data_IF_139103882537
#
_entry.id   IF_139103882537
#
_cell.length_a   1.000
_cell.length_b   1.000
_cell.length_c   1.000
_cell.angle_alpha   90.00
_cell.angle_beta   90.00
_cell.angle_gamma   90.00
#
_symmetry.space_group_name_H-M   'P 1'
#
loop_
_entity.id
_entity.type
_entity.pdbx_description
1 polymer ?
#
# COMPACT_ATOMS: atom_id res chain seq x y z
N UNK A 1 -1.88 48.46 65.84
CA UNK A 1 -2.87 48.75 66.97
C UNK A 1 -3.90 47.64 67.01
N UNK A 2 -3.59 46.91 68.04
CA UNK A 2 -4.38 46.36 69.36
C UNK A 2 -5.82 45.94 68.71
N UNK A 3 -5.95 44.82 69.16
CA UNK A 3 -6.35 44.43 70.63
C UNK A 3 -6.77 42.75 70.77
N UNK A 4 -6.15 41.95 71.93
CA UNK A 4 -5.98 40.89 71.93
C UNK A 4 -7.73 40.81 73.04
N UNK A 5 -8.17 39.75 73.62
CA UNK A 5 -8.23 39.27 74.73
C UNK A 5 -9.60 37.87 74.24
N UNK A 6 -9.72 36.93 75.16
CA UNK A 6 -9.49 36.43 75.87
C UNK A 6 -10.12 34.86 76.57
N UNK A 7 -9.75 33.95 76.88
CA UNK A 7 -10.70 33.00 77.92
C UNK A 7 -11.74 32.86 78.26
N UNK A 8 -12.48 31.89 78.07
CA UNK A 8 -12.98 30.99 79.55
C UNK A 8 -13.65 29.80 79.22
N UNK A 9 -12.94 29.09 79.92
CA UNK A 9 -13.57 27.20 80.21
C UNK A 9 -15.06 27.33 80.77
N UNK A 10 -14.92 25.87 80.79
CA UNK A 10 -16.15 25.76 81.56
C UNK A 10 -15.94 24.08 81.69
N UNK A 11 -15.49 23.07 82.44
CA UNK A 11 -15.40 21.50 82.22
C UNK A 11 -16.89 21.29 82.76
N UNK A 12 -17.35 19.77 81.79
CA UNK A 12 -18.23 18.80 82.44
C UNK A 12 -17.91 17.82 82.30
N UNK A 13 -17.45 16.80 83.02
CA UNK A 13 -17.47 15.02 82.89
C UNK A 13 -18.66 14.50 82.37
N UNK A 14 -18.53 13.77 81.90
CA UNK A 14 -19.86 12.22 81.98
C UNK A 14 -19.06 11.69 81.37
N UNK A 15 -18.92 10.32 81.93
CA UNK A 15 -19.06 9.04 81.61
C UNK A 15 -19.82 8.23 80.49
N UNK A 16 -19.53 7.98 79.03
CA UNK A 16 -19.93 6.84 78.44
C UNK A 16 -19.56 5.65 77.99
N UNK A 17 -19.97 4.32 78.00
CA UNK A 17 -19.03 3.36 76.91
C UNK A 17 -18.60 3.60 76.06
N UNK A 18 -17.87 3.28 75.66
CA UNK A 18 -16.97 2.62 73.65
C UNK A 18 -17.30 1.36 73.95
N UNK A 19 -18.53 1.35 72.45
CA UNK A 19 -18.73 0.11 71.97
C UNK A 19 -17.72 0.18 70.85
N UNK A 20 -16.94 -0.95 70.67
CA UNK A 20 -16.04 -1.03 69.65
C UNK A 20 -17.01 -2.05 68.04
N UNK A 21 -17.22 -0.91 67.29
CA UNK A 21 -17.82 -1.60 65.99
C UNK A 21 -16.91 -2.12 65.22
N UNK A 22 -16.26 -2.98 65.22
CA UNK A 22 -15.32 -3.53 63.71
C UNK A 22 -16.17 -3.40 62.70
N UNK A 23 -15.50 -2.73 61.88
CA UNK A 23 -16.10 -2.26 60.34
C UNK A 23 -15.23 -3.65 59.89
N UNK A 24 -15.39 -4.73 59.06
CA UNK A 24 -15.08 -5.45 58.39
C UNK A 24 -14.99 -4.96 57.25
N UNK A 25 -13.85 -4.67 56.36
CA UNK A 25 -13.93 -3.52 55.17
C UNK A 25 -13.85 -4.66 54.46
N UNK A 26 -14.82 -5.49 53.59
CA UNK A 26 -14.51 -6.61 52.69
C UNK A 26 -14.11 -5.61 51.32
N UNK A 27 -12.55 -6.19 51.10
CA UNK A 27 -12.30 -6.43 49.67
C UNK A 27 -12.87 -7.06 48.64
N UNK A 28 -14.20 -6.47 47.90
CA UNK A 28 -14.95 -7.14 46.52
C UNK A 28 -13.57 -7.17 45.43
N UNK A 29 -12.59 -7.84 45.50
CA UNK A 29 -12.19 -8.59 44.44
C UNK A 29 -13.25 -8.35 43.04
N UNK A 30 -13.20 -7.37 42.31
CA UNK A 30 -14.15 -7.28 40.79
C UNK A 30 -13.18 -8.60 40.39
N UNK A 31 -13.87 -9.22 39.50
CA UNK A 31 -12.93 -10.18 38.95
C UNK A 31 -12.55 -9.83 37.84
N UNK A 32 -11.42 -9.79 37.46
CA UNK A 32 -10.83 -8.90 36.20
C UNK A 32 -11.70 -9.95 34.90
N UNK A 33 -12.07 -9.17 34.08
CA UNK A 33 -12.68 -10.18 33.20
C UNK A 33 -11.38 -10.06 32.21
N UNK A 34 -11.09 -11.27 31.85
CA UNK A 34 -10.04 -12.03 31.17
C UNK A 34 -10.90 -11.09 29.52
N UNK A 35 -9.83 -10.28 29.05
CA UNK A 35 -10.72 -9.94 27.43
C UNK A 35 -10.53 -10.94 26.71
N UNK A 36 -11.46 -10.91 26.37
CA UNK A 36 -11.45 -12.40 25.10
C UNK A 36 -10.21 -12.17 23.75
N UNK A 37 -9.68 -12.98 23.83
CA UNK A 37 -8.42 -13.14 22.51
C UNK A 37 -8.96 -12.66 21.11
N UNK A 38 -8.43 -11.18 21.34
CA UNK A 38 -8.75 -10.44 20.30
C UNK A 38 -8.75 -11.34 19.18
N UNK A 39 -10.13 -11.43 17.84
CA UNK A 39 -10.42 -12.59 16.92
C UNK A 39 -9.06 -12.57 15.87
N UNK A 40 -8.82 -13.59 16.13
CA UNK A 40 -7.63 -13.39 14.86
C UNK A 40 -7.95 -14.38 13.37
N UNK A 41 -7.56 -13.53 12.81
CA UNK A 41 -7.46 -13.77 11.16
C UNK A 41 -7.64 -12.73 10.27
N UNK A 42 -8.34 -12.72 9.00
CA UNK A 42 -8.05 -11.64 7.89
C UNK A 42 -9.60 -11.29 7.78
N UNK A 43 -9.88 -10.13 7.70
CA UNK A 43 -11.22 -9.70 7.54
C UNK A 43 -11.57 -8.59 6.48
N UNK A 44 -12.25 -8.88 5.65
CA UNK A 44 -12.78 -7.98 4.36
C UNK A 44 -13.94 -7.68 4.40
N UNK A 45 -13.83 -6.26 4.33
CA UNK A 45 -15.45 -5.75 5.01
C UNK A 45 -15.38 -4.66 3.79
N UNK A 46 -16.49 -4.92 3.25
CA UNK A 46 -17.21 -3.67 2.02
C UNK A 46 -18.07 -2.39 2.99
N UNK A 47 -17.68 -1.39 2.23
CA UNK A 47 -18.21 -0.07 2.28
C UNK A 47 -18.33 0.72 1.25
N UNK A 48 -19.20 0.45 0.09
CA UNK A 48 -19.24 0.43 -0.62
C UNK A 48 -19.52 2.54 -0.72
N UNK A 49 -20.53 2.58 0.26
CA UNK A 49 -21.09 4.08 0.65
C UNK A 49 -19.72 4.97 0.68
N UNK A 50 -19.10 4.56 1.49
CA UNK A 50 -17.44 5.50 1.23
C UNK A 50 -16.50 5.03 -0.11
N UNK A 51 -16.53 4.29 -0.75
CA UNK A 51 -15.92 4.01 -1.95
C UNK A 51 -14.96 3.42 -1.39
N UNK A 52 -15.25 2.16 -0.34
CA UNK A 52 -13.68 1.24 0.15
C UNK A 52 -14.16 0.19 0.68
N UNK A 53 -13.31 -0.71 0.66
CA UNK A 53 -13.29 -2.30 1.36
C UNK A 53 -11.93 -2.19 2.38
N UNK A 54 -12.02 -2.21 3.38
CA UNK A 54 -11.15 -2.33 4.57
C UNK A 54 -10.80 -4.00 4.63
N UNK A 55 -9.44 -4.00 4.98
CA UNK A 55 -8.73 -5.02 5.22
C UNK A 55 -8.11 -5.04 6.45
N UNK A 56 -8.48 -5.93 7.69
CA UNK A 56 -7.41 -5.76 8.60
C UNK A 56 -7.30 -7.68 8.75
N UNK A 57 -6.03 -7.16 9.37
CA UNK A 57 -5.47 -8.79 9.88
C UNK A 57 -5.12 -8.59 11.57
N UNK A 58 -5.57 -9.72 11.99
CA UNK A 58 -5.78 -10.01 13.75
C UNK A 58 -6.41 -8.96 14.40
N UNK A 59 -7.29 -8.16 13.89
CA UNK A 59 -7.54 -6.82 14.38
C UNK A 59 -6.70 -5.19 13.81
N UNK A 60 -5.61 -5.61 13.42
CA UNK A 60 -5.01 -4.62 12.88
C UNK A 60 -5.38 -3.93 11.44
N UNK A 61 -4.76 -3.25 11.13
CA UNK A 61 -5.39 -1.84 9.63
C UNK A 61 -4.56 -2.90 9.51
N UNK A 62 -4.51 -3.11 7.81
CA UNK A 62 -3.60 -3.85 6.59
C UNK A 62 -3.85 -2.99 5.46
N UNK A 63 -4.78 -2.80 4.98
CA UNK A 63 -4.88 -1.89 3.50
C UNK A 63 -6.31 -1.68 3.25
N UNK A 64 -6.62 -0.81 2.49
CA UNK A 64 -8.06 -0.50 1.92
C UNK A 64 -8.40 -0.60 0.56
N UNK A 65 -8.57 -1.37 -0.55
CA UNK A 65 -9.09 -0.95 -1.76
C UNK A 65 -10.31 0.15 -1.92
N UNK A 66 -9.46 1.20 -2.55
CA UNK A 66 -10.24 2.33 -2.46
C UNK A 66 -10.39 2.93 -3.97
N UNK A 67 -11.76 3.40 -4.18
CA UNK A 67 -11.76 3.85 -5.29
C UNK A 67 -12.46 5.52 -5.42
N UNK A 68 -12.00 6.51 -4.63
CA UNK A 68 -12.57 8.12 -4.29
C UNK A 68 -12.41 8.36 -5.81
N UNK A 69 -13.48 9.34 -6.13
CA UNK A 69 -13.45 10.41 -7.04
C UNK A 69 -12.26 10.97 -7.64
N UNK A 70 -11.58 11.52 -6.74
CA UNK A 70 -9.86 11.92 -7.26
C UNK A 70 -9.40 11.67 -7.99
N UNK A 71 -8.93 9.95 -7.51
CA UNK A 71 -8.11 8.97 -8.46
C UNK A 71 -8.85 8.52 -10.29
N UNK A 72 -8.38 8.36 -10.41
CA UNK A 72 -8.27 7.50 -12.25
C UNK A 72 -8.54 6.02 -12.13
N UNK A 73 -8.02 5.72 -10.97
CA UNK A 73 -8.13 4.19 -11.00
C UNK A 73 -8.11 4.02 -9.68
N UNK A 74 -8.33 2.47 -9.34
CA UNK A 74 -8.57 2.05 -7.97
C UNK A 74 -7.35 1.98 -7.50
N UNK A 75 -7.05 1.54 -6.11
CA UNK A 75 -5.90 1.30 -5.48
C UNK A 75 -5.62 0.54 -4.00
N UNK A 76 -4.77 0.03 -3.91
CA UNK A 76 -4.99 -0.47 -2.32
C UNK A 76 -4.35 0.69 -1.42
N UNK A 77 -4.33 0.75 -0.58
CA UNK A 77 -4.25 2.29 -0.26
C UNK A 77 -4.60 2.49 1.32
N UNK A 78 -4.20 2.94 2.66
CA UNK A 78 -2.80 2.76 2.77
C UNK A 78 -2.51 1.45 2.82
N UNK A 79 -1.08 0.94 2.45
CA UNK A 79 -0.62 -0.30 2.99
C UNK A 79 0.47 -0.10 4.51
N UNK A 80 0.06 -0.75 5.34
CA UNK A 80 0.86 -1.10 6.80
C UNK A 80 1.60 -2.70 6.73
N UNK A 81 2.29 -2.60 7.40
CA UNK A 81 2.71 -3.70 7.93
C UNK A 81 2.32 -4.91 9.36
N UNK A 82 3.06 -5.55 9.62
CA UNK A 82 2.75 -6.23 10.95
C UNK A 82 2.94 -5.22 12.17
N UNK A 83 3.41 -4.81 12.05
CA UNK A 83 3.97 -3.53 13.48
C UNK A 83 3.39 -2.25 13.33
N UNK A 84 2.79 -2.08 12.24
CA UNK A 84 1.74 -0.58 11.81
C UNK A 84 2.52 0.39 11.33
N UNK A 85 3.33 0.16 10.70
CA UNK A 85 4.21 0.84 9.75
C UNK A 85 3.60 1.33 8.72
N UNK A 86 3.74 2.55 7.87
CA UNK A 86 2.97 2.50 6.86
C UNK A 86 4.09 2.62 5.69
N UNK A 87 3.81 1.90 4.56
CA UNK A 87 5.25 1.74 3.73
C UNK A 87 4.29 2.39 2.10
N UNK A 88 3.27 3.20 2.37
CA UNK A 88 2.91 3.78 1.61
C UNK A 88 2.83 5.18 1.47
N UNK A 89 3.15 5.99 0.65
CA UNK A 89 3.54 7.61 0.38
C UNK A 89 1.90 8.20 0.40
N UNK A 90 1.89 9.14 1.22
CA UNK A 90 0.60 10.00 1.50
C UNK A 90 -0.37 10.74 0.61
N UNK A 91 0.79 11.69 -0.45
CA UNK A 91 0.35 11.85 -1.11
C UNK A 91 -0.30 11.64 -2.55
N UNK A 92 -1.18 11.22 -3.43
CA UNK A 92 -2.13 12.61 -3.45
C UNK A 92 -3.04 12.54 -2.14
N UNK A 93 -3.39 11.60 -1.22
CA UNK A 93 -4.70 11.23 -0.58
C UNK A 93 -4.74 11.63 0.67
N UNK A 94 -3.62 11.61 1.81
CA UNK A 94 -3.13 12.40 2.68
C UNK A 94 -1.38 12.98 2.85
N UNK A 95 -1.70 14.11 3.11
CA UNK A 95 -0.29 15.06 2.81
C UNK A 95 0.61 14.57 4.37
N UNK A 96 1.82 14.25 3.36
CA UNK A 96 2.61 14.23 5.24
C UNK A 96 4.05 15.32 5.18
N UNK A 97 4.11 16.02 5.80
CA UNK A 97 5.12 16.30 5.62
C UNK A 97 6.99 15.53 5.80
N UNK A 98 7.13 16.20 4.80
CA UNK A 98 8.70 15.15 4.32
C UNK A 98 8.44 14.70 3.12
N UNK A 99 7.31 14.20 2.66
CA UNK A 99 6.91 13.38 1.62
C UNK A 99 7.08 14.63 0.31
N UNK A 100 7.63 13.95 -0.77
CA UNK A 100 7.48 14.05 -2.39
C UNK A 100 6.14 14.47 -2.26
N UNK A 101 5.95 15.74 -3.29
CA UNK A 101 4.46 15.94 -3.66
C UNK A 101 4.33 15.80 -5.17
N UNK A 102 5.17 15.26 -5.79
CA UNK A 102 5.05 15.10 -7.50
C UNK A 102 4.42 13.79 -7.94
N UNK A 103 3.97 13.39 -9.15
CA UNK A 103 3.23 12.77 -10.02
C UNK A 103 2.09 11.98 -8.75
N UNK A 104 0.99 12.97 -9.01
CA UNK A 104 -0.22 12.79 -8.33
C UNK A 104 -0.91 11.47 -8.96
N UNK A 105 -0.25 10.94 -10.24
CA UNK A 105 -1.00 9.61 -10.06
C UNK A 105 -0.94 8.14 -9.59
N UNK A 106 0.87 8.56 -9.05
CA UNK A 106 1.10 7.30 -8.10
C UNK A 106 0.85 7.36 -6.85
N UNK A 107 -0.42 6.74 -6.66
CA UNK A 107 -1.20 6.22 -5.34
C UNK A 107 -1.10 4.95 -4.72
N UNK A 108 -0.67 4.60 -3.77
CA UNK A 108 -0.94 2.77 -2.84
C UNK A 108 -0.20 2.04 -4.25
N UNK A 109 -0.82 1.02 -4.47
CA UNK A 109 -0.26 0.23 -5.20
C UNK A 109 -2.01 0.43 -5.91
N UNK A 110 -0.82 -0.08 -7.16
CA UNK A 110 -2.21 0.06 -8.49
C UNK A 110 -1.83 -0.60 -9.38
N UNK A 111 -3.33 -0.86 -10.68
CA UNK A 111 -2.78 -1.89 -11.86
C UNK A 111 -2.85 -0.58 -12.97
N UNK A 112 -2.31 -0.39 -13.79
CA UNK A 112 -2.53 0.05 -14.67
C UNK A 112 -1.56 0.46 -16.28
N UNK A 113 -1.15 0.82 -17.20
CA UNK A 113 -0.67 1.26 -18.34
C UNK A 113 -0.45 2.48 -18.95
N UNK A 114 0.82 2.67 -19.41
CA UNK A 114 0.81 4.00 -20.08
C UNK A 114 0.25 4.54 -21.89
N UNK A 115 0.01 2.81 -22.33
CA UNK A 115 -0.37 3.50 -23.88
C UNK A 115 -0.88 1.45 -24.22
N UNK A 116 -2.24 2.42 -24.17
CA UNK A 116 -3.75 1.15 -24.67
C UNK A 116 -4.16 1.59 -25.90
N UNK A 117 -4.21 1.37 -26.98
CA UNK A 117 -4.82 1.97 -28.27
C UNK A 117 -4.54 3.16 -27.94
N UNK A 118 -3.19 4.22 -27.52
CA UNK A 118 -3.46 5.17 -27.80
C UNK A 118 -3.59 6.39 -26.62
N UNK A 119 -4.31 5.40 -25.48
CA UNK A 119 -4.50 6.71 -24.35
C UNK A 119 -3.41 6.23 -22.97
N UNK A 120 -3.16 6.90 -22.52
CA UNK A 120 -2.59 6.94 -21.16
C UNK A 120 -3.42 6.55 -19.80
N UNK A 121 -3.11 5.73 -19.51
CA UNK A 121 -4.14 4.98 -18.47
C UNK A 121 -2.95 5.59 -16.99
N UNK A 122 -1.95 5.64 -17.39
CA UNK A 122 -0.89 5.72 -16.15
C UNK A 122 -0.82 6.99 -15.81
N UNK A 123 -0.26 7.85 -16.23
CA UNK A 123 -0.35 9.32 -15.92
C UNK A 123 -1.45 10.10 -15.91
N UNK A 124 -2.85 9.61 -15.68
CA UNK A 124 -4.20 10.37 -15.50
C UNK A 124 -4.50 10.20 -14.36
N UNK A 125 -4.78 11.81 -14.04
CA UNK A 125 -4.54 12.67 -12.59
C UNK A 125 -5.63 13.85 -13.00
N UNK A 126 -6.22 13.91 -11.41
CA UNK A 126 -6.74 15.62 -11.34
C UNK A 126 -5.79 16.81 -11.99
N UNK A 127 -4.57 16.58 -11.83
CA UNK A 127 -3.44 17.54 -12.37
C UNK A 127 -3.60 17.49 -14.03
N UNK A 128 -3.48 16.50 -13.95
CA UNK A 128 -4.16 16.69 -15.98
C UNK A 128 -4.45 18.05 -16.49
N UNK A 129 -4.39 18.63 -17.68
CA UNK A 129 -4.71 19.45 -18.20
C UNK A 129 -5.86 19.55 -19.15
N UNK A 130 -6.85 20.47 -19.34
CA UNK A 130 -8.05 20.39 -19.75
C UNK A 130 -7.37 19.59 -21.72
N UNK A 131 -6.76 20.34 -22.33
CA UNK A 131 -6.55 19.59 -23.89
C UNK A 131 -5.97 18.36 -23.88
N UNK A 132 -5.03 17.62 -22.84
CA UNK A 132 -4.95 16.70 -22.88
C UNK A 132 -5.92 15.97 -22.56
N UNK A 133 -7.25 15.79 -21.81
CA UNK A 133 -7.98 14.95 -21.13
C UNK A 133 -8.38 13.63 -22.24
N UNK A 134 -8.42 14.41 -23.56
CA UNK A 134 -8.97 13.31 -25.04
C UNK A 134 -7.90 12.22 -25.03
N UNK A 135 -7.13 12.39 -24.63
CA UNK A 135 -5.78 11.63 -24.46
C UNK A 135 -5.40 10.72 -23.50
N UNK A 136 -6.41 10.65 -22.71
CA UNK A 136 -6.39 10.01 -21.04
C UNK A 136 -7.38 8.96 -21.11
N UNK A 137 -6.75 7.70 -20.21
CA UNK A 137 -7.71 6.22 -19.96
C UNK A 137 -8.21 6.55 -18.38
N UNK A 138 -9.22 6.17 -17.82
CA UNK A 138 -9.72 6.10 -16.65
C UNK A 138 -10.14 4.21 -16.34
N UNK A 139 -9.71 3.88 -15.15
CA UNK A 139 -9.83 2.38 -14.57
C UNK A 139 -11.32 3.04 -14.02
N UNK A 140 -12.43 2.20 -14.19
CA UNK A 140 -13.49 2.82 -12.76
C UNK A 140 -14.51 1.48 -12.55
N UNK A 141 -14.17 1.20 -11.27
CA UNK A 141 -14.96 -0.04 -10.46
C UNK A 141 -16.34 0.37 -11.10
N UNK A 142 -16.81 -0.70 -10.92
CA UNK A 142 -17.89 -1.16 -11.18
C UNK A 142 -18.65 -1.99 -10.16
N UNK A 143 -18.36 -3.06 -9.98
CA UNK A 143 -18.95 -4.09 -8.46
C UNK A 143 -18.16 -4.72 -7.98
N UNK A 144 -18.01 -4.49 -6.47
CA UNK A 144 -17.45 -5.82 -5.78
C UNK A 144 -18.06 -7.05 -5.74
N UNK A 145 -17.84 -8.15 -6.60
CA UNK A 145 -18.27 -9.49 -6.76
C UNK A 145 -18.45 -10.00 -5.40
N UNK A 146 -17.49 -10.23 -4.50
CA UNK A 146 -17.72 -10.89 -3.62
C UNK A 146 -16.38 -10.17 -2.28
N UNK A 147 -16.85 -10.63 -1.06
CA UNK A 147 -15.64 -10.42 0.07
C UNK A 147 -15.32 -11.89 0.91
N UNK A 148 -14.78 -12.30 1.60
CA UNK A 148 -14.19 -13.49 1.95
C UNK A 148 -13.74 -13.04 3.23
N UNK A 149 -13.68 -13.24 4.27
CA UNK A 149 -12.90 -12.97 6.00
C UNK A 149 -12.38 -14.36 5.99
N UNK A 150 -11.30 -15.18 6.57
CA UNK A 150 -11.20 -16.86 6.96
C UNK A 150 -9.69 -16.12 8.20
N UNK A 151 -9.86 -17.45 8.95
CA UNK A 151 -8.36 -17.34 9.82
C UNK A 151 -6.97 -16.95 9.04
N UNK A 152 -6.61 -17.24 8.05
CA UNK A 152 -5.54 -16.94 7.53
C UNK A 152 -5.47 -16.45 6.74
N UNK A 153 -6.44 -16.35 5.68
CA UNK A 153 -6.91 -15.48 4.48
C UNK A 153 -7.89 -15.04 4.52
N UNK A 154 -8.15 -13.82 3.55
CA UNK A 154 -9.41 -13.02 2.99
C UNK A 154 -9.14 -12.79 1.59
N UNK A 155 -10.49 -12.92 1.17
CA UNK A 155 -10.68 -12.79 -0.54
C UNK A 155 -11.40 -11.36 -0.47
N UNK A 156 -11.13 -10.59 -1.65
CA UNK A 156 -11.96 -9.62 -2.66
C UNK A 156 -12.00 -10.05 -3.86
N UNK A 157 -13.12 -9.90 -4.50
CA UNK A 157 -13.39 -9.90 -6.06
C UNK A 157 -13.93 -8.60 -6.63
N UNK A 158 -13.16 -7.76 -7.07
CA UNK A 158 -13.87 -6.46 -8.26
C UNK A 158 -13.84 -6.59 -9.45
N UNK A 159 -14.67 -5.90 -9.95
CA UNK A 159 -14.88 -5.63 -11.64
C UNK A 159 -14.80 -4.04 -11.78
N UNK A 160 -13.75 -3.99 -12.66
CA UNK A 160 -13.84 -2.52 -13.44
C UNK A 160 -13.74 -2.21 -14.82
N UNK A 161 -13.93 -1.50 -15.25
CA UNK A 161 -13.87 -1.28 -16.73
C UNK A 161 -13.02 -0.12 -17.05
N UNK A 162 -12.01 -0.03 -18.03
CA UNK A 162 -11.18 0.53 -18.90
C UNK A 162 -11.85 1.30 -19.72
N UNK A 163 -12.23 3.31 -19.46
CA UNK A 163 -13.06 3.68 -20.26
C UNK A 163 -11.55 4.95 -20.77
N UNK A 164 -11.73 5.11 -22.21
CA UNK A 164 -11.33 6.02 -22.64
C UNK A 164 -11.66 7.57 -22.57
N UNK A 165 -10.28 8.73 -23.09
CA UNK A 165 -10.81 10.17 -22.95
C UNK A 165 -12.10 10.25 -23.71
N UNK A 166 -12.35 9.71 -24.61
CA UNK A 166 -13.51 10.06 -25.34
C UNK A 166 -15.05 8.76 -24.88
N UNK A 167 -14.82 8.70 -23.70
CA UNK A 167 -16.14 7.79 -23.20
C UNK A 167 -15.80 6.50 -23.83
N UNK A 168 -15.26 5.60 -24.51
CA UNK A 168 -15.53 4.06 -25.18
C UNK A 168 -14.90 3.37 -24.00
N UNK A 169 -15.34 2.34 -23.75
CA UNK A 169 -15.03 1.01 -22.61
C UNK A 169 -14.41 0.18 -23.85
N UNK A 170 -12.99 -0.02 -23.34
CA UNK A 170 -12.35 -0.97 -23.81
C UNK A 170 -12.26 -2.27 -23.11
N UNK A 171 -12.24 -2.15 -22.30
CA UNK A 171 -11.46 -3.59 -21.68
C UNK A 171 -12.42 -3.93 -20.17
N UNK A 172 -12.85 -4.97 -19.60
CA UNK A 172 -13.23 -5.13 -18.61
C UNK A 172 -12.03 -5.89 -17.76
N UNK A 173 -12.15 -5.68 -16.24
CA UNK A 173 -11.30 -6.13 -15.25
C UNK A 173 -11.46 -6.93 -14.70
N UNK A 174 -11.34 -8.18 -14.29
CA UNK A 174 -11.91 -8.49 -12.84
C UNK A 174 -10.41 -8.91 -12.22
N UNK A 175 -10.35 -8.53 -10.77
CA UNK A 175 -8.85 -8.34 -10.16
C UNK A 175 -9.63 -9.03 -8.74
N UNK A 176 -8.95 -10.77 -8.31
CA UNK A 176 -8.89 -11.34 -7.52
C UNK A 176 -8.14 -10.41 -6.45
N UNK A 177 -8.03 -10.15 -5.29
CA UNK A 177 -7.17 -9.83 -4.23
C UNK A 177 -7.24 -11.51 -3.09
N UNK A 178 -6.05 -11.44 -2.72
CA UNK A 178 -6.16 -12.70 -1.62
C UNK A 178 -4.83 -11.91 -0.34
N UNK A 179 -5.48 -11.80 0.68
CA UNK A 179 -4.85 -10.72 1.79
C UNK A 179 -4.44 -12.48 2.70
N UNK A 180 -3.46 -12.56 2.90
CA UNK A 180 -2.35 -13.50 3.68
C UNK A 180 -1.86 -12.91 5.22
N UNK A 181 -1.97 -13.75 5.85
CA UNK A 181 -1.34 -13.67 7.35
C UNK A 181 -0.57 -14.58 7.68
N UNK A 182 0.87 -14.14 7.75
CA UNK A 182 2.12 -14.76 7.88
C UNK A 182 2.61 -14.13 9.17
N UNK A 183 3.03 -15.00 9.61
CA UNK A 183 4.44 -14.69 10.83
C UNK A 183 5.43 -14.14 10.38
N UNK A 184 5.50 -12.07 11.20
CA UNK A 184 6.04 -11.43 10.73
C UNK A 184 6.42 -11.13 9.12
N UNK A 185 4.80 -11.53 8.62
CA UNK A 185 5.26 -10.69 7.15
C UNK A 185 3.46 -10.86 6.70
N UNK A 186 2.99 -9.99 5.90
CA UNK A 186 1.69 -9.58 4.93
C UNK A 186 1.92 -9.83 3.54
N UNK A 187 0.73 -10.78 3.38
CA UNK A 187 0.83 -10.96 1.39
C UNK A 187 -0.32 -10.50 0.67
N UNK A 188 -0.10 -10.02 0.24
CA UNK A 188 -1.17 -9.93 -1.52
C UNK A 188 -0.77 -10.58 -2.55
N UNK A 189 -1.88 -11.51 -2.71
CA UNK A 189 -1.91 -11.89 -4.24
C UNK A 189 -2.71 -11.21 -4.86
N UNK A 190 -2.59 -10.49 -5.98
CA UNK A 190 -2.92 -9.70 -7.25
C UNK A 190 -3.13 -10.75 -8.85
N UNK A 191 -4.60 -11.15 -8.69
CA UNK A 191 -4.95 -12.05 -9.94
C UNK A 191 -5.63 -11.03 -10.82
N UNK A 192 -5.21 -10.26 -11.69
CA UNK A 192 -5.74 -9.37 -12.72
C UNK A 192 -6.20 -10.40 -14.26
N UNK A 193 -7.45 -10.06 -14.50
CA UNK A 193 -8.16 -10.89 -15.92
C UNK A 193 -8.66 -9.51 -16.50
N UNK A 194 -8.18 -9.45 -17.53
CA UNK A 194 -8.80 -8.55 -18.75
C UNK A 194 -9.50 -9.07 -19.91
N UNK A 195 -10.32 -8.45 -20.30
CA UNK A 195 -11.10 -8.97 -20.71
C UNK A 195 -11.31 -7.89 -22.50
N UNK A 196 -10.74 -8.17 -23.56
CA UNK A 196 -11.02 -7.01 -24.74
C UNK A 196 -12.74 -6.73 -24.93
N UNK A 197 -13.10 -5.65 -25.34
CA UNK A 197 -14.15 -5.08 -25.42
C UNK A 197 -13.97 -5.08 -27.31
N UNK A 198 -13.11 -4.85 -27.06
CA UNK A 198 -13.48 -4.71 -28.97
C UNK A 198 -11.35 -4.76 -29.31
N UNK A 199 -10.89 -4.27 -30.36
CA UNK A 199 -9.51 -4.88 -30.43
C UNK A 199 -8.76 -3.75 -30.01
N UNK A 200 -7.76 -4.56 -29.08
CA UNK A 200 -6.88 -3.84 -27.87
C UNK A 200 -5.43 -3.98 -27.70
N UNK A 201 -4.65 -2.93 -28.30
CA UNK A 201 -3.24 -3.15 -28.42
C UNK A 201 -2.39 -2.24 -26.87
N UNK A 202 -1.74 -3.03 -26.14
CA UNK A 202 -1.01 -2.59 -25.01
C UNK A 202 0.23 -2.37 -25.95
N UNK A 203 0.56 -1.33 -26.67
CA UNK A 203 1.76 -0.53 -27.21
C UNK A 203 3.16 -0.79 -26.27
N UNK A 204 4.43 -1.52 -26.29
CA UNK A 204 5.01 -1.15 -25.39
C UNK A 204 5.46 0.12 -24.71
N UNK A 205 5.24 0.59 -23.86
CA UNK A 205 5.65 1.81 -23.02
C UNK A 205 6.06 1.26 -21.89
N UNK A 206 7.25 2.86 -21.26
CA UNK A 206 8.14 2.54 -19.66
C UNK A 206 7.08 1.91 -18.82
N UNK A 207 5.74 3.08 -18.57
CA UNK A 207 5.18 3.02 -17.56
C UNK A 207 3.77 2.30 -17.00
N UNK A 208 4.00 1.09 -16.58
CA UNK A 208 3.58 0.07 -16.61
C UNK A 208 3.83 -1.07 -15.05
N UNK A 209 3.41 -2.30 -14.88
CA UNK A 209 2.09 -2.45 -15.45
C UNK A 209 1.65 -2.36 -13.64
N UNK A 210 2.27 -3.15 -12.73
CA UNK A 210 1.83 -2.73 -11.42
C UNK A 210 3.02 -2.07 -10.64
N UNK A 211 1.88 -0.82 -10.03
CA UNK A 211 2.99 -0.08 -9.37
C UNK A 211 2.65 0.64 -7.84
N UNK A 212 3.77 0.37 -7.17
CA UNK A 212 3.43 0.41 -5.77
C UNK A 212 4.31 2.21 -5.79
N UNK A 213 3.77 3.17 -5.15
CA UNK A 213 4.40 4.05 -4.33
C UNK A 213 4.54 3.69 -2.89
N UNK A 214 5.92 4.03 -2.87
CA UNK A 214 6.41 3.90 -1.43
C UNK A 214 6.50 5.31 -0.46
N UNK A 215 6.58 5.14 0.72
CA UNK A 215 6.57 6.13 1.84
C UNK A 215 7.77 6.89 1.86
N UNK A 216 8.78 7.85 1.79
CA UNK A 216 10.24 8.73 1.62
C UNK A 216 10.91 7.85 1.96
N UNK A 217 11.36 7.58 3.45
CA UNK A 217 12.12 6.39 4.34
C UNK A 217 12.01 5.93 3.34
N UNK A 218 11.82 5.21 2.18
CA UNK A 218 11.69 4.00 1.83
C UNK A 218 12.28 4.20 0.47
N UNK A 219 12.88 5.88 0.19
CA UNK A 219 13.21 5.95 -0.91
C UNK A 219 14.42 5.94 -0.85
N UNK A 220 15.63 6.25 -2.25
CA UNK A 220 16.92 5.87 -2.04
C UNK A 220 17.57 7.24 -1.56
N UNK A 221 18.84 6.98 -0.59
CA UNK A 221 19.36 7.73 -0.34
C UNK A 221 20.33 8.76 -0.74
N UNK A 222 20.45 8.13 -2.41
CA UNK A 222 21.46 8.88 -3.29
C UNK A 222 19.96 10.18 -4.29
N UNK A 223 18.59 10.16 -4.15
CA UNK A 223 17.79 10.79 -4.87
C UNK A 223 17.88 12.06 -3.64
N UNK A 224 17.78 13.22 -4.58
CA UNK A 224 18.44 14.41 -3.97
C UNK A 224 17.14 15.42 -4.34
N UNK A 225 16.79 16.28 -4.12
CA UNK A 225 15.96 17.43 -4.63
C UNK A 225 14.55 16.93 -4.68
N UNK A 226 13.99 17.87 -5.28
CA UNK A 226 12.68 17.42 -5.48
C UNK A 226 11.28 18.42 -5.01
N UNK A 227 10.39 18.04 -5.12
CA UNK A 227 8.65 18.83 -4.35
C UNK A 227 9.15 18.12 -2.91
N UNK A 228 8.53 18.93 -1.95
CA UNK A 228 8.20 17.93 -0.69
C UNK A 228 7.44 18.88 0.11
N UNK A 229 6.48 18.47 0.75
CA UNK A 229 5.66 18.88 1.60
C UNK A 229 6.21 19.17 2.97
N UNK A 230 6.22 20.83 2.87
CA UNK A 230 7.11 21.34 4.21
C UNK A 230 6.22 21.28 5.46
N UNK A 231 6.65 21.50 6.91
CA UNK A 231 5.86 21.28 7.75
C UNK A 231 4.75 22.52 8.42
N UNK A 232 4.26 23.09 7.36
CA UNK A 232 3.26 24.05 7.07
C UNK A 232 1.72 23.21 6.25
N UNK A 233 2.54 22.52 5.38
CA UNK A 233 1.68 21.67 4.62
C UNK A 233 1.36 22.27 2.97
N UNK A 234 2.79 23.08 2.55
CA UNK A 234 2.87 23.77 1.50
C UNK A 234 4.04 22.78 0.44
N UNK A 235 3.80 22.42 -0.99
CA UNK A 235 4.75 22.45 -1.79
C UNK A 235 5.70 23.12 -1.71
N UNK A 236 6.98 22.68 -1.16
CA UNK A 236 8.15 23.33 -1.47
C UNK A 236 9.36 22.93 -2.29
N UNK A 237 9.73 23.66 -3.05
CA UNK A 237 11.33 22.67 -4.03
C UNK A 237 12.32 23.04 -3.10
N UNK A 238 13.10 21.94 -2.89
CA UNK A 238 14.54 21.62 -2.29
C UNK A 238 15.25 20.74 -3.72
N UNK A 239 16.77 21.76 -3.22
CA UNK A 239 17.65 21.48 -4.45
C UNK A 239 18.43 20.09 -3.67
N UNK A 240 18.25 19.78 -2.63
CA UNK A 240 19.00 18.60 -1.75
C UNK A 240 18.51 18.03 -0.99
N UNK A 241 18.56 16.47 -0.72
CA UNK A 241 17.65 15.88 0.38
C UNK A 241 17.68 16.57 1.47
N UNK A 242 16.20 16.57 2.04
CA UNK A 242 15.60 17.35 2.95
C UNK A 242 16.35 17.24 4.27
N UNK A 243 16.88 18.01 5.24
CA UNK A 243 18.08 18.03 5.96
C UNK A 243 17.26 17.95 7.36
N UNK A 244 17.14 17.12 8.41
CA UNK A 244 16.76 17.00 9.79
C UNK A 244 15.26 16.53 9.30
N UNK A 245 14.67 15.71 8.56
CA UNK A 245 14.04 15.68 8.21
C UNK A 245 13.31 14.36 9.15
N UNK A 246 12.68 13.59 10.01
CA UNK A 246 11.76 12.86 10.62
C UNK A 246 12.37 11.33 9.38
N UNK A 247 12.47 10.18 9.86
CA UNK A 247 13.38 9.29 8.63
C UNK A 247 13.74 9.49 7.70
N UNK A 248 15.02 9.56 7.53
CA UNK A 248 15.64 9.79 6.14
C UNK A 248 15.06 8.59 5.59
N UNK A 249 15.61 9.03 3.84
CA UNK A 249 15.48 7.65 2.83
C UNK A 249 16.32 6.77 3.08
N UNK A 250 16.39 5.36 2.92
CA UNK A 250 17.28 4.31 3.57
C UNK A 250 16.79 3.28 2.51
N UNK A 251 15.94 3.41 1.54
CA UNK A 251 15.43 2.35 0.73
C UNK A 251 16.44 2.03 -0.40
N UNK A 252 17.21 0.27 0.31
CA UNK A 252 17.78 -0.03 -1.38
C UNK A 252 16.92 -1.05 -1.88
N UNK A 253 16.96 -1.16 -3.48
CA UNK A 253 16.31 -2.64 -4.28
C UNK A 253 17.52 -3.37 -4.56
N UNK A 254 17.16 -4.86 -4.48
CA UNK A 254 17.72 -5.98 -4.74
C UNK A 254 16.53 -6.66 -5.52
N UNK A 255 17.55 -6.98 -6.75
CA UNK A 255 17.26 -7.94 -7.79
C UNK A 255 17.50 -9.43 -7.36
N UNK A 256 15.97 -9.95 -8.17
CA UNK A 256 16.85 -11.96 -8.13
C UNK A 256 17.76 -12.35 -8.55
N UNK A 257 18.72 -11.33 -9.64
CA UNK A 257 19.54 -11.58 -10.24
C UNK A 257 21.04 -10.92 -9.31
N UNK A 258 20.53 -10.62 -8.27
CA UNK A 258 21.68 -9.35 -7.74
C UNK A 258 21.69 -8.44 -7.30
N UNK A 259 20.83 -7.61 -8.51
CA UNK A 259 21.34 -6.51 -8.93
C UNK A 259 21.04 -5.11 -7.44
N UNK A 260 21.73 -4.16 -7.16
CA UNK A 260 21.24 -3.23 -6.35
C UNK A 260 20.97 -1.79 -6.41
N UNK A 261 20.09 -1.12 -5.91
CA UNK A 261 20.07 -0.15 -6.04
C UNK A 261 19.13 0.76 -6.99
N UNK A 262 19.98 1.82 -7.29
CA UNK A 262 19.40 2.22 -8.84
C UNK A 262 19.37 1.54 -10.21
N UNK A 263 20.46 0.55 -9.90
CA UNK A 263 20.74 -0.27 -11.13
C UNK A 263 19.62 -1.29 -11.49
N UNK A 264 18.72 -1.77 -10.39
CA UNK A 264 17.63 -2.15 -10.71
C UNK A 264 16.97 -1.86 -11.94
N UNK A 265 16.97 -0.76 -12.19
CA UNK A 265 16.08 0.20 -13.49
C UNK A 265 16.20 -0.44 -14.48
N UNK A 266 15.20 -0.76 -15.59
CA UNK A 266 15.19 -1.61 -16.61
C UNK A 266 15.47 -3.17 -17.26
N UNK A 267 16.21 -3.90 -15.67
CA UNK A 267 16.41 -4.97 -15.11
C UNK A 267 15.45 -5.94 -15.24
N UNK A 268 15.83 -7.57 -15.73
CA UNK A 268 15.04 -8.32 -15.36
C UNK A 268 15.02 -9.25 -14.50
N UNK A 269 13.90 -9.42 -13.75
CA UNK A 269 14.22 -10.52 -12.88
C UNK A 269 12.85 -11.33 -12.15
N UNK A 270 12.66 -12.40 -11.55
CA UNK A 270 11.28 -12.92 -11.21
C UNK A 270 11.15 -12.39 -10.06
N UNK A 271 11.38 -11.66 -8.75
CA UNK A 271 11.35 -10.61 -8.42
C UNK A 271 12.40 -9.66 -8.23
N UNK A 272 11.76 -8.53 -7.18
CA UNK A 272 12.72 -7.56 -6.78
C UNK A 272 12.18 -7.04 -5.56
N UNK A 273 12.78 -7.03 -4.56
CA UNK A 273 13.01 -6.25 -3.04
C UNK A 273 13.12 -4.77 -3.35
N UNK A 274 12.67 -4.19 -1.85
CA UNK A 274 13.17 -2.88 -1.87
C UNK A 274 13.01 -2.87 0.27
N UNK A 275 14.56 -3.05 0.18
CA UNK A 275 14.50 -2.62 2.06
C UNK A 275 14.73 -1.43 2.54
N UNK A 276 14.52 -0.97 3.59
CA UNK A 276 14.52 0.33 3.94
C UNK A 276 14.34 0.33 5.96
N UNK A 277 14.80 1.25 6.46
CA UNK A 277 14.70 1.37 7.68
C UNK A 277 13.95 2.70 8.55
N UNK A 278 13.11 3.14 9.49
CA UNK A 278 12.36 3.84 10.05
C UNK A 278 12.41 3.45 11.28
N UNK A 279 13.21 4.73 12.57
CA UNK A 279 13.29 3.94 13.67
C UNK A 279 13.88 2.65 13.75
N UNK A 280 13.73 1.87 14.64
CA UNK A 280 14.10 0.90 14.93
C UNK A 280 13.73 0.08 14.08
N UNK A 281 12.72 -0.10 13.28
CA UNK A 281 12.13 -0.86 12.70
C UNK A 281 12.91 -1.25 10.95
N UNK A 282 12.89 -2.49 10.19
CA UNK A 282 13.25 -2.57 9.18
C UNK A 282 12.23 -3.43 8.69
N UNK A 283 11.60 -2.92 6.75
CA UNK A 283 11.02 -3.28 6.53
C UNK A 283 11.81 -3.61 5.02
N UNK A 284 10.84 -5.01 4.63
CA UNK A 284 11.19 -5.16 2.92
C UNK A 284 10.07 -5.71 2.39
N UNK A 285 9.52 -4.86 0.97
CA UNK A 285 8.47 -5.12 0.20
C UNK A 285 9.71 -6.45 -0.81
N UNK A 286 8.54 -6.89 -0.81
CA UNK A 286 9.09 -7.83 -2.52
C UNK A 286 8.03 -7.85 -3.06
N UNK A 287 8.46 -7.60 -4.37
CA UNK A 287 7.31 -7.88 -5.40
C UNK A 287 8.12 -9.04 -5.99
N UNK A 288 6.97 -10.08 -6.59
CA UNK A 288 7.15 -11.16 -7.11
C UNK A 288 6.58 -11.50 -8.73
N UNK A 289 6.79 -11.70 -9.75
CA UNK A 289 6.15 -12.16 -11.04
C UNK A 289 6.12 -13.21 -10.85
N UNK A 290 4.91 -13.89 -12.09
CA UNK A 290 4.49 -15.21 -12.00
C UNK A 290 4.95 -15.42 -13.84
N UNK A 291 5.49 -16.89 -13.57
CA UNK A 291 5.71 -17.26 -15.12
C UNK A 291 4.53 -17.12 -15.75
N UNK A 292 3.40 -17.51 -15.23
CA UNK A 292 2.37 -17.60 -16.66
C UNK A 292 2.05 -16.12 -17.15
N UNK A 293 2.91 -14.94 -16.96
CA UNK A 293 2.26 -13.79 -17.26
C UNK A 293 3.05 -12.91 -18.85
N UNK A 294 2.57 -12.55 -19.40
CA UNK A 294 2.78 -12.09 -20.49
C UNK A 294 4.31 -11.41 -20.32
N UNK A 295 5.21 -11.82 -20.95
CA UNK A 295 6.25 -10.88 -20.87
C UNK A 295 7.02 -11.21 -19.61
N UNK A 296 6.35 -12.32 -19.12
CA UNK A 296 7.49 -12.68 -17.98
C UNK A 296 9.47 -13.39 -18.42
N UNK A 297 9.98 -13.07 -17.79
CA UNK A 297 10.47 -11.86 -16.43
C UNK A 297 10.07 -11.09 -16.81
N UNK A 298 9.62 -10.00 -15.60
CA UNK A 298 9.56 -8.89 -15.85
C UNK A 298 10.45 -7.50 -16.50
N UNK A 299 10.17 -6.35 -16.27
CA UNK A 299 11.41 -5.30 -16.19
C UNK A 299 11.31 -4.62 -14.58
N UNK A 300 11.79 -4.36 -13.91
CA UNK A 300 11.53 -3.56 -12.50
C UNK A 300 11.96 -1.92 -13.18
N UNK A 301 10.44 -1.21 -13.10
CA UNK A 301 10.55 0.11 -13.04
C UNK A 301 11.27 0.43 -11.68
N UNK A 302 12.16 0.40 -10.80
CA UNK A 302 12.35 0.48 -9.65
C UNK A 302 13.23 1.73 -9.50
N UNK A 303 12.48 2.84 -9.36
CA UNK A 303 13.50 4.46 -9.11
C UNK A 303 13.43 4.92 -7.73
N UNK A 304 14.68 5.34 -7.26
CA UNK A 304 15.15 5.82 -6.35
C UNK A 304 14.28 6.96 -5.43
N UNK A 305 13.38 7.69 -6.60
CA UNK A 305 12.28 8.69 -6.01
C UNK A 305 10.95 7.81 -5.38
N UNK A 306 11.08 6.46 -5.36
CA UNK A 306 10.12 6.15 -4.43
C UNK A 306 8.74 5.08 -5.55
N UNK A 307 9.05 5.07 -6.33
CA UNK A 307 8.33 4.11 -7.49
C UNK A 307 8.89 2.82 -7.46
N UNK A 308 8.22 2.04 -7.31
CA UNK A 308 8.71 0.59 -7.44
C UNK A 308 7.03 -0.35 -8.07
N UNK A 309 7.76 -0.47 -9.51
CA UNK A 309 7.08 -1.33 -10.45
C UNK A 309 7.49 -2.37 -11.34
N UNK A 310 6.70 -3.25 -11.66
CA UNK A 310 6.79 -4.83 -12.81
C UNK A 310 6.25 -4.06 -13.64
N UNK A 311 7.05 -3.70 -14.99
CA UNK A 311 6.13 -3.58 -16.32
C UNK A 311 6.80 -4.98 -17.14
N UNK A 312 5.75 -5.59 -17.23
CA UNK A 312 6.54 -7.10 -18.67
C UNK A 312 6.24 -6.53 -20.25
N UNK A 313 5.65 -5.88 -20.35
CA UNK A 313 5.28 -5.00 -21.73
C UNK A 313 6.25 -4.53 -21.94
N UNK A 314 7.20 -3.35 -21.24
CA UNK A 314 7.82 -2.38 -21.75
C UNK A 314 8.90 -2.82 -22.63
N UNK A 315 9.13 -4.17 -23.49
CA UNK A 315 10.02 -5.09 -23.88
C UNK A 315 11.38 -3.98 -24.63
N UNK A 316 10.72 -3.36 -25.61
CA UNK A 316 11.74 -2.76 -26.73
C UNK A 316 11.93 -1.21 -25.75
N UNK A 317 11.38 -0.90 -24.99
CA UNK A 317 11.28 0.41 -24.42
C UNK A 317 13.04 0.18 -22.90
N UNK A 318 13.07 -0.82 -22.52
CA UNK A 318 13.74 -1.21 -21.67
C UNK A 318 15.27 -1.85 -22.14
N UNK A 319 14.54 -2.58 -23.44
CA UNK A 319 15.64 -3.49 -23.83
C UNK A 319 15.71 -2.71 -25.40
N UNK A 320 15.96 -2.27 -26.18
CA UNK A 320 15.96 -1.51 -27.98
C UNK A 320 16.43 -2.73 -28.87
N UNK A 321 17.33 -3.64 -28.34
CA UNK A 321 17.41 -4.50 -29.20
C UNK A 321 16.73 -5.84 -29.20
N UNK A 322 15.38 -5.47 -28.44
CA UNK A 322 14.50 -6.34 -28.74
C UNK A 322 13.61 -6.29 -29.28
N UNK A 323 12.47 -6.87 -30.42
CA UNK A 323 11.77 -6.15 -30.56
C UNK A 323 10.31 -6.21 -29.92
N UNK A 324 9.58 -5.20 -30.01
CA UNK A 324 8.40 -5.05 -29.12
C UNK A 324 7.26 -6.06 -29.01
N UNK A 325 6.72 -6.02 -27.82
CA UNK A 325 6.16 -7.22 -27.25
C UNK A 325 4.53 -6.90 -27.91
N UNK A 326 4.64 -6.15 -27.70
CA UNK A 326 2.63 -5.02 -28.54
C UNK A 326 1.61 -5.99 -27.75
N UNK A 327 1.57 -6.74 -26.58
CA UNK A 327 0.35 -7.42 -26.29
C UNK A 327 -1.08 -6.75 -27.09
N UNK A 328 -1.57 -7.85 -27.89
CA UNK A 328 -2.95 -7.14 -28.86
C UNK A 328 -3.79 -8.69 -27.96
N UNK A 329 -4.99 -8.67 -27.59
CA UNK A 329 -6.15 -8.91 -27.54
C UNK A 329 -7.34 -8.46 -28.53
N UNK A 330 -7.82 -9.62 -29.44
CA UNK A 330 -8.92 -9.17 -29.99
C UNK A 330 -10.40 -9.32 -29.26
N UNK A 331 -11.26 -9.09 -29.58
CA UNK A 331 -12.76 -8.77 -28.92
C UNK A 331 -12.86 -9.90 -28.39
N UNK A 332 -13.27 -9.77 -27.30
CA UNK A 332 -13.30 -10.83 -26.36
C UNK A 332 -12.14 -12.47 -26.15
N UNK A 333 -11.17 -11.61 -26.53
CA UNK A 333 -9.87 -12.76 -25.73
C UNK A 333 -9.37 -11.87 -24.73
N UNK A 334 -8.61 -12.35 -23.30
CA UNK A 334 -8.60 -12.03 -22.56
C UNK A 334 -7.04 -12.61 -22.28
N UNK A 335 -6.02 -11.70 -21.31
CA UNK A 335 -4.88 -11.97 -20.98
C UNK A 335 -4.87 -11.99 -19.00
N UNK A 336 -4.48 -12.58 -18.29
CA UNK A 336 -4.31 -12.61 -17.26
C UNK A 336 -2.50 -12.15 -16.63
N UNK A 337 -2.84 -11.33 -15.64
CA UNK A 337 -1.01 -10.73 -14.71
C UNK A 337 -1.53 -11.77 -12.98
N UNK A 338 -0.61 -12.22 -12.63
CA UNK A 338 -0.29 -12.83 -11.20
C UNK A 338 0.84 -12.40 -10.89
N UNK A 339 0.96 -11.09 -9.51
CA UNK A 339 1.91 -10.73 -8.73
C UNK A 339 1.41 -11.01 -7.40
N UNK A 340 2.45 -11.13 -6.48
CA UNK A 340 2.91 -11.34 -5.31
C UNK A 340 3.47 -10.44 -4.55
N UNK A 341 2.87 -9.16 -3.85
CA UNK A 341 3.65 -8.42 -2.55
C UNK A 341 3.82 -9.18 -1.15
N UNK A 342 5.11 -9.36 -1.11
CA UNK A 342 5.52 -9.90 0.46
C UNK A 342 5.80 -8.61 1.34
N UNK A 343 5.29 -8.27 2.06
CA UNK A 343 5.70 -7.41 3.11
C UNK A 343 6.34 -8.02 4.49
N UNK A 344 7.60 -7.79 4.92
CA UNK A 344 8.11 -8.38 5.61
C UNK A 344 8.51 -7.29 6.57
N UNK A 345 8.20 -7.51 8.00
CA UNK A 345 8.56 -6.49 9.19
C UNK A 345 10.00 -6.72 9.42
N UNK A 346 11.39 -7.22 8.60
CA UNK A 346 12.28 -7.58 8.99
C UNK A 346 13.13 -7.25 7.77
N UNK A 347 14.58 -7.17 7.81
CA UNK A 347 15.32 -7.71 6.36
C UNK A 347 15.30 -9.28 6.02
N UNK A 348 14.56 -8.98 4.88
CA UNK A 348 14.12 -10.49 4.15
C UNK A 348 15.19 -11.15 3.83
N UNK A 349 15.82 -12.08 3.44
CA UNK A 349 16.72 -12.37 2.65
C UNK A 349 16.44 -13.15 1.42
N UNK A 350 17.03 -13.28 0.43
CA UNK A 350 16.99 -13.56 -0.95
C UNK A 350 16.65 -15.43 -1.10
N UNK A 351 17.17 -15.95 -0.23
CA UNK A 351 16.36 -16.91 0.68
C UNK A 351 14.90 -17.40 0.33
N UNK A 352 14.60 -16.58 1.39
CA UNK A 352 13.03 -16.19 2.13
C UNK A 352 12.13 -15.59 0.64
N UNK A 353 12.98 -14.73 0.07
CA UNK A 353 11.98 -13.92 -1.16
C UNK A 353 11.78 -15.21 -2.24
N UNK A 354 12.81 -16.12 -2.25
CA UNK A 354 13.14 -16.93 -3.53
C UNK A 354 11.85 -17.94 -2.68
N UNK A 355 12.07 -18.13 -1.94
CA UNK A 355 11.08 -19.93 -0.96
C UNK A 355 9.46 -19.16 -1.36
N UNK A 356 9.16 -17.58 -1.13
CA UNK A 356 7.77 -17.06 -1.20
C UNK A 356 7.53 -17.17 -2.87
N UNK A 357 8.35 -17.09 -3.71
CA UNK A 357 8.49 -17.03 -5.48
C UNK A 357 7.72 -18.63 -5.90
N UNK A 358 8.56 -19.45 -5.59
CA UNK A 358 8.48 -21.13 -5.14
C UNK A 358 7.17 -21.05 -4.51
N UNK A 359 6.79 -20.90 -3.62
CA UNK A 359 5.31 -20.84 -3.57
C UNK A 359 4.10 -20.53 -4.40
N UNK A 360 4.04 -19.18 -4.58
CA UNK A 360 2.93 -18.23 -5.29
C UNK A 360 2.92 -19.11 -6.75
N UNK A 361 4.28 -19.42 -7.52
CA UNK A 361 4.50 -20.52 -8.54
C UNK A 361 3.46 -21.32 -8.47
N UNK A 362 3.95 -22.19 -7.38
CA UNK A 362 2.75 -23.76 -7.01
C UNK A 362 1.14 -23.35 -6.78
N UNK A 363 0.72 -22.47 -6.28
CA UNK A 363 -0.10 -22.22 -6.38
C UNK A 363 -1.28 -21.97 -7.29
N UNK A 364 -0.65 -21.94 -8.81
CA UNK A 364 -1.31 -21.58 -10.07
C UNK A 364 -1.06 -22.83 -11.62
N UNK A 365 -0.72 -23.53 -11.11
CA UNK A 365 -0.32 -24.79 -11.62
C UNK A 365 -1.13 -25.30 -12.07
#
# INVERSE_FOLDING_TARGET
>A
MNGKLSLSQLSLKSSGLVTLALLAAGLLVAPSALAAPAARGVKVVADEANRRVDITIDCAPFTSYIWPTSLKKPVLYPIVDADGITVTRGYPLDLRPGERVDHPHHAGLWFNYENVNGFDFWNNSGAIKPEQRSKMGSILQTRIVSTKSGADLGELVVESVWVTGDNKQILNQTTRYVFMRRDHARVIDEVITLKALDHVVFKDAKDGLLGLRVASWLESPEEKGGIFMDASGNPTKVDAAPVGVPNPATGEYLTSEGIRGNAAWATRGRWCSLTGHTGDHTVTIALIDNPGNPGFPTYWHARGYGLFAANPLGRSIFDPKQQPLNLTLEKGQSASFRYRMVLYSHAASPEEIDAEAGSFVGEFK
#
